data_IF_797436261881
#
_entry.id   IF_797436261881
#
_cell.length_a   1.000
_cell.length_b   1.000
_cell.length_c   1.000
_cell.angle_alpha   90.00
_cell.angle_beta   90.00
_cell.angle_gamma   90.00
#
_symmetry.space_group_name_H-M   'P 1'
#
loop_
_entity.id
_entity.type
_entity.pdbx_description
1 polymer ?
#
# COMPACT_ATOMS: atom_id res chain seq x y z
N UNK A 1 4.96 -76.78 28.35
CA UNK A 1 6.00 -74.93 28.69
C UNK A 1 5.78 -74.21 26.95
N UNK A 2 4.63 -73.51 26.69
CA UNK A 2 4.59 -73.14 25.86
C UNK A 2 5.03 -71.69 25.97
N UNK A 3 6.02 -71.23 25.03
CA UNK A 3 6.96 -69.64 24.76
C UNK A 3 5.91 -69.02 23.94
N UNK A 4 4.91 -67.85 24.28
CA UNK A 4 4.58 -67.12 23.29
C UNK A 4 5.72 -65.59 22.88
N UNK A 5 6.20 -65.67 21.50
CA UNK A 5 6.66 -65.14 21.03
C UNK A 5 5.84 -63.52 20.82
N UNK A 6 6.17 -62.42 21.71
CA UNK A 6 5.25 -61.39 21.30
C UNK A 6 5.96 -60.30 20.16
N UNK A 7 5.49 -60.14 18.97
CA UNK A 7 6.04 -59.55 17.79
C UNK A 7 5.72 -58.22 18.18
N UNK A 8 6.05 -57.36 18.54
CA UNK A 8 6.26 -55.92 18.73
C UNK A 8 6.21 -55.15 17.04
N UNK A 9 5.38 -54.75 16.13
CA UNK A 9 5.34 -54.44 15.29
C UNK A 9 4.98 -52.45 15.29
N UNK A 10 6.70 -52.51 15.23
CA UNK A 10 7.46 -51.19 15.37
C UNK A 10 6.12 -50.21 13.75
N UNK A 11 5.17 -49.09 13.95
CA UNK A 11 4.86 -49.24 13.03
C UNK A 11 5.35 -47.35 12.57
N UNK A 12 7.02 -47.72 12.07
CA UNK A 12 7.44 -46.54 11.41
C UNK A 12 6.48 -45.71 10.75
N UNK A 13 6.02 -44.70 11.20
CA UNK A 13 5.03 -43.43 10.32
C UNK A 13 6.13 -43.08 9.31
N UNK A 14 5.74 -42.97 8.53
CA UNK A 14 6.85 -42.69 7.45
C UNK A 14 5.72 -41.26 7.10
N UNK A 15 6.18 -39.78 8.00
CA UNK A 15 5.52 -38.49 7.79
C UNK A 15 5.88 -38.46 6.26
N UNK A 16 5.18 -38.53 5.31
CA UNK A 16 4.97 -37.83 3.76
C UNK A 16 5.52 -36.51 4.10
N UNK A 17 6.56 -36.22 2.79
CA UNK A 17 7.21 -34.62 3.11
C UNK A 17 5.82 -33.86 2.96
N UNK A 18 5.34 -32.43 3.63
CA UNK A 18 4.63 -32.09 3.42
C UNK A 18 4.91 -31.28 2.52
N UNK A 19 4.33 -31.10 1.30
CA UNK A 19 4.85 -30.02 -0.29
C UNK A 19 4.61 -29.06 0.72
N UNK A 20 5.53 -27.85 0.29
CA UNK A 20 4.96 -26.49 0.52
C UNK A 20 4.17 -26.17 -0.03
N UNK A 21 3.58 -25.16 0.52
CA UNK A 21 2.07 -24.21 0.10
C UNK A 21 2.52 -23.25 -0.87
N UNK A 22 1.81 -23.26 -2.34
CA UNK A 22 2.45 -22.31 -3.14
C UNK A 22 1.55 -21.11 -3.34
N UNK A 23 2.01 -20.04 -3.15
CA UNK A 23 1.63 -18.51 -3.65
C UNK A 23 2.00 -18.40 -4.47
N UNK A 24 1.00 -16.75 -5.34
CA UNK A 24 0.99 -16.75 -6.47
C UNK A 24 0.62 -14.75 -6.30
N UNK A 25 1.35 -14.61 -6.45
CA UNK A 25 1.57 -13.03 -5.82
C UNK A 25 1.31 -12.20 -7.41
N UNK A 26 0.53 -11.34 -7.83
CA UNK A 26 0.32 -10.14 -8.55
C UNK A 26 0.47 -8.81 -8.04
N UNK A 27 1.71 -8.06 -8.34
CA UNK A 27 1.68 -6.62 -8.00
C UNK A 27 1.41 -5.54 -8.72
N UNK A 28 0.84 -4.94 -8.45
CA UNK A 28 0.46 -3.89 -9.77
C UNK A 28 1.70 -3.53 -10.22
N UNK A 29 3.06 -3.06 -9.76
CA UNK A 29 4.06 -2.25 -10.13
C UNK A 29 5.17 -3.12 -9.19
N UNK A 30 6.25 -3.24 -9.55
CA UNK A 30 8.04 -3.77 -8.76
C UNK A 30 8.83 -2.65 -8.33
N UNK A 31 8.41 -1.19 -9.21
CA UNK A 31 9.36 0.09 -9.38
C UNK A 31 8.89 0.58 -8.26
N UNK A 32 7.59 0.64 -7.60
CA UNK A 32 7.33 1.94 -6.83
C UNK A 32 7.55 1.61 -5.47
N UNK A 33 8.29 2.64 -4.72
CA UNK A 33 9.02 2.28 -3.46
C UNK A 33 8.49 1.81 -2.50
N UNK A 34 7.22 2.21 -2.68
CA UNK A 34 6.13 1.84 -1.47
C UNK A 34 5.86 0.30 -1.32
N UNK A 35 5.79 -0.23 -2.95
CA UNK A 35 5.24 -1.48 -2.96
C UNK A 35 6.55 -2.27 -3.35
N UNK A 36 7.20 -1.68 -3.69
CA UNK A 36 8.77 -2.58 -3.03
C UNK A 36 8.68 -3.19 -1.67
N UNK A 37 8.53 -2.38 -0.84
CA UNK A 37 8.67 -2.66 0.24
C UNK A 37 8.08 -3.57 1.04
N UNK A 38 6.81 -3.69 0.64
CA UNK A 38 5.57 -4.58 0.83
C UNK A 38 5.54 -5.91 -0.34
N UNK A 39 6.32 -6.44 -1.49
CA UNK A 39 6.82 -7.19 -1.89
C UNK A 39 7.76 -7.68 -1.49
N UNK A 40 8.68 -7.36 -0.71
CA UNK A 40 10.02 -7.90 0.19
C UNK A 40 9.95 -8.08 1.39
N UNK A 41 8.76 -7.39 2.16
CA UNK A 41 8.31 -8.11 3.56
C UNK A 41 7.37 -9.16 2.63
N UNK A 42 7.03 -9.54 1.98
CA UNK A 42 6.00 -11.15 1.62
C UNK A 42 7.02 -11.63 1.04
N UNK A 43 8.13 -11.20 0.90
CA UNK A 43 8.95 -12.65 -0.21
C UNK A 43 9.86 -12.99 1.43
N UNK A 44 10.04 -12.32 2.14
CA UNK A 44 10.87 -12.75 3.49
C UNK A 44 9.74 -13.34 4.71
N UNK A 45 8.56 -13.24 4.58
CA UNK A 45 7.38 -13.74 5.15
C UNK A 45 7.22 -15.18 5.08
N UNK A 46 6.88 -15.19 3.13
CA UNK A 46 6.80 -16.47 2.70
C UNK A 46 8.03 -17.48 3.21
N UNK A 47 8.97 -16.77 2.60
CA UNK A 47 10.38 -17.48 2.99
C UNK A 47 10.49 -18.11 4.50
N UNK A 48 10.65 -17.41 5.66
CA UNK A 48 10.38 -17.68 6.84
C UNK A 48 9.40 -19.04 7.68
N UNK A 49 8.44 -18.62 6.70
CA UNK A 49 6.86 -19.80 6.69
C UNK A 49 6.89 -21.06 5.85
N UNK A 50 8.10 -20.90 5.00
CA UNK A 50 8.53 -22.46 4.02
C UNK A 50 7.28 -22.19 3.72
N UNK A 51 7.33 -21.29 2.62
CA UNK A 51 6.06 -21.07 1.50
C UNK A 51 6.74 -20.98 0.28
N UNK A 52 6.40 -21.56 -1.08
CA UNK A 52 7.03 -21.70 -2.25
C UNK A 52 5.95 -19.99 -2.82
N UNK A 53 6.53 -18.88 -2.75
CA UNK A 53 5.74 -17.69 -3.10
C UNK A 53 6.76 -17.28 -4.71
N UNK A 54 5.62 -17.30 -5.99
CA UNK A 54 6.04 -16.69 -7.40
C UNK A 54 5.65 -15.08 -7.10
N UNK A 55 6.54 -14.24 -7.61
CA UNK A 55 5.97 -12.86 -7.67
C UNK A 55 6.00 -12.45 -9.21
N UNK A 56 4.76 -11.84 -9.40
CA UNK A 56 5.22 -11.30 -10.96
C UNK A 56 4.66 -9.93 -11.02
N UNK A 57 5.17 -9.00 -11.55
CA UNK A 57 4.62 -7.39 -11.81
C UNK A 57 3.94 -7.15 -13.10
N UNK A 58 2.71 -6.55 -12.57
CA UNK A 58 1.69 -6.39 -14.01
C UNK A 58 1.91 -5.25 -14.48
N UNK A 59 3.13 -4.35 -14.49
CA UNK A 59 3.66 -3.04 -14.38
C UNK A 59 2.68 -2.23 -14.95
N UNK A 60 1.28 -1.93 -14.49
CA UNK A 60 0.52 -1.06 -14.24
C UNK A 60 -0.59 -1.88 -15.33
N UNK A 61 -0.71 -3.08 -15.60
CA UNK A 61 -1.89 -3.28 -17.16
C UNK A 61 -2.44 -4.02 -16.14
N UNK A 62 -3.80 -4.33 -16.65
CA UNK A 62 -4.75 -4.62 -15.45
C UNK A 62 -5.41 -6.06 -16.32
N UNK A 63 -5.16 -5.82 -17.68
CA UNK A 63 -5.21 -7.24 -18.48
C UNK A 63 -4.14 -8.55 -18.16
N UNK A 64 -2.69 -7.71 -18.00
CA UNK A 64 -1.89 -8.58 -17.88
C UNK A 64 -2.01 -9.05 -16.32
N UNK A 65 -2.37 -8.55 -15.43
CA UNK A 65 -2.55 -8.88 -14.11
C UNK A 65 -3.69 -9.85 -13.98
N UNK A 66 -4.61 -9.77 -15.31
CA UNK A 66 -6.02 -10.77 -15.00
C UNK A 66 -5.34 -12.06 -15.57
N UNK A 67 -4.49 -11.88 -16.51
CA UNK A 67 -3.69 -13.21 -17.13
C UNK A 67 -3.04 -13.84 -16.03
N UNK A 68 -2.06 -13.08 -15.24
CA UNK A 68 -1.44 -13.79 -14.07
C UNK A 68 -1.88 -14.15 -13.14
N UNK A 69 -3.28 -13.59 -12.69
CA UNK A 69 -3.91 -14.87 -11.83
C UNK A 69 -4.72 -16.31 -12.64
N UNK A 70 -4.78 -16.06 -13.94
CA UNK A 70 -5.44 -17.02 -14.36
C UNK A 70 -4.33 -18.23 -14.64
N UNK A 71 -3.17 -17.73 -14.56
CA UNK A 71 -1.93 -18.52 -15.02
C UNK A 71 -1.57 -19.18 -13.68
N UNK A 72 -1.98 -18.44 -12.19
CA UNK A 72 -1.75 -19.20 -11.07
C UNK A 72 -2.87 -20.02 -10.69
N UNK A 73 -4.06 -19.63 -11.52
CA UNK A 73 -5.08 -20.87 -11.33
C UNK A 73 -4.88 -22.36 -11.29
N UNK A 74 -4.52 -22.10 -13.42
CA UNK A 74 -3.37 -23.07 -14.29
C UNK A 74 -2.59 -23.76 -13.53
N UNK A 75 -1.61 -23.57 -12.26
CA UNK A 75 -0.69 -24.35 -12.08
C UNK A 75 -1.01 -24.29 -10.70
N UNK A 76 -2.20 -24.11 -9.94
CA UNK A 76 -2.47 -25.20 -9.59
C UNK A 76 -2.16 -24.73 -8.04
N UNK A 77 -1.74 -22.87 -7.43
CA UNK A 77 -1.60 -22.41 -6.36
C UNK A 77 -2.71 -22.98 -5.60
N UNK A 78 -1.73 -22.73 -3.97
CA UNK A 78 -2.93 -22.81 -2.40
C UNK A 78 -3.58 -21.86 -2.50
N UNK A 79 -2.89 -20.41 -2.88
CA UNK A 79 -3.70 -19.42 -3.13
C UNK A 79 -2.78 -18.13 -3.65
N UNK A 80 -3.98 -16.90 -4.04
CA UNK A 80 -3.64 -15.85 -4.16
C UNK A 80 -3.48 -14.42 -3.82
N UNK A 81 -2.63 -13.78 -3.93
CA UNK A 81 -2.00 -12.37 -3.26
C UNK A 81 -2.14 -11.72 -4.61
N UNK A 82 -3.24 -10.49 -4.44
CA UNK A 82 -2.90 -9.54 -5.91
C UNK A 82 -3.04 -7.93 -4.97
N UNK A 83 -1.77 -7.30 -5.49
CA UNK A 83 -1.89 -5.26 -5.40
C UNK A 83 -2.28 -5.36 -6.75
N UNK A 84 -3.92 -4.53 -6.16
CA UNK A 84 -5.00 -4.16 -7.46
C UNK A 84 -4.01 -3.21 -8.73
N UNK A 85 -3.89 -3.29 -9.72
CA UNK A 85 -3.52 -2.37 -10.74
C UNK A 85 -5.12 -1.10 -11.12
N UNK A 86 -6.42 -1.92 -11.11
CA UNK A 86 -7.34 -0.72 -11.19
C UNK A 86 -8.25 -1.11 -10.03
N UNK A 87 -8.83 -0.72 -9.17
CA UNK A 87 -9.75 -0.99 -7.75
C UNK A 87 -10.97 -1.64 -8.97
N UNK A 88 -11.33 -1.41 -9.94
CA UNK A 88 -12.55 -1.48 -10.94
C UNK A 88 -12.39 -3.28 -11.51
N UNK A 89 -11.54 -3.58 -11.77
CA UNK A 89 -11.12 -4.38 -12.26
C UNK A 89 -11.08 -5.55 -11.21
N UNK A 90 -11.22 -5.74 -10.14
CA UNK A 90 -11.33 -6.42 -8.99
C UNK A 90 -11.88 -7.61 -8.78
N UNK A 91 -13.45 -7.18 -9.27
CA UNK A 91 -14.65 -8.18 -9.41
C UNK A 91 -14.51 -9.66 -10.54
N UNK A 92 -13.21 -8.92 -11.80
CA UNK A 92 -13.37 -10.57 -11.87
C UNK A 92 -12.51 -10.90 -11.63
N UNK A 93 -11.30 -10.90 -10.63
CA UNK A 93 -10.18 -11.28 -10.37
C UNK A 93 -10.63 -12.38 -9.27
N UNK A 94 -11.43 -11.74 -8.07
CA UNK A 94 -12.52 -12.29 -7.64
C UNK A 94 -13.16 -13.54 -7.81
N UNK A 95 -13.92 -13.17 -8.77
CA UNK A 95 -14.84 -14.40 -9.63
C UNK A 95 -14.16 -15.54 -10.15
N UNK A 96 -12.88 -15.40 -10.61
CA UNK A 96 -12.37 -15.92 -11.22
C UNK A 96 -11.43 -17.27 -10.04
N UNK A 97 -11.10 -16.27 -8.86
CA UNK A 97 -10.55 -17.11 -7.91
C UNK A 97 -11.63 -18.22 -6.57
N UNK A 98 -12.99 -17.35 -6.79
CA UNK A 98 -13.95 -18.09 -6.39
C UNK A 98 -14.12 -19.24 -7.55
N UNK A 99 -14.49 -19.19 -8.66
CA UNK A 99 -14.76 -20.53 -9.86
C UNK A 99 -13.68 -21.49 -9.13
N UNK A 100 -12.37 -21.09 -9.30
CA UNK A 100 -11.60 -22.10 -8.98
C UNK A 100 -11.32 -22.40 -7.66
N UNK A 101 -12.33 -22.13 -6.80
CA UNK A 101 -11.91 -22.63 -5.10
C UNK A 101 -10.68 -22.14 -4.70
N UNK A 102 -10.14 -21.04 -5.06
CA UNK A 102 -8.41 -20.70 -5.02
C UNK A 102 -9.02 -19.63 -3.64
N UNK A 103 -8.12 -19.50 -1.99
CA UNK A 103 -8.46 -18.23 -1.43
C UNK A 103 -7.40 -17.54 -2.26
N UNK A 104 -8.49 -15.89 -2.13
CA UNK A 104 -7.42 -15.02 -2.70
C UNK A 104 -7.28 -13.48 -1.85
N UNK A 105 -6.46 -12.99 -1.64
CA UNK A 105 -6.02 -11.62 -0.59
C UNK A 105 -5.45 -10.30 -1.50
N UNK A 106 -6.68 -9.31 -1.37
CA UNK A 106 -6.36 -7.88 -1.66
C UNK A 106 -4.94 -7.40 -0.51
N UNK A 107 -4.18 -7.32 -1.18
CA UNK A 107 -2.70 -6.48 -0.17
C UNK A 107 -2.57 -5.14 -1.01
N UNK A 108 -2.60 -3.95 -0.52
CA UNK A 108 -2.83 -2.19 -0.04
C UNK A 108 -3.63 -1.74 -0.81
N UNK A 109 -3.60 -1.87 -2.19
CA UNK A 109 -4.77 -1.28 -2.81
C UNK A 109 -6.62 -1.77 -2.31
N UNK A 110 -7.59 -0.94 -2.22
CA UNK A 110 -8.53 -2.06 -1.45
C UNK A 110 -9.27 -1.99 -3.13
N UNK A 111 -9.67 -3.49 -2.93
CA UNK A 111 -10.75 -3.80 -4.37
C UNK A 111 -12.17 -3.06 -4.41
N UNK A 112 -12.54 -3.36 -6.03
CA UNK A 112 -13.78 -2.14 -6.28
C UNK A 112 -14.69 -2.81 -5.78
N UNK A 113 -14.97 -4.18 -5.08
CA UNK A 113 -16.07 -4.96 -5.01
C UNK A 113 -16.60 -4.09 -3.78
N UNK A 114 -18.18 -4.44 -3.25
CA UNK A 114 -19.40 -3.92 -2.56
C UNK A 114 -19.04 -4.45 -1.12
N UNK A 115 -19.33 -6.07 -1.62
CA UNK A 115 -18.09 -7.11 -0.36
C UNK A 115 -17.50 -8.37 -0.69
N UNK A 116 -16.86 -8.50 0.30
CA UNK A 116 -16.01 -9.44 -0.02
C UNK A 116 -16.73 -10.85 0.19
N UNK A 117 -16.46 -11.78 -1.09
CA UNK A 117 -17.58 -13.32 -0.55
C UNK A 117 -15.91 -13.70 0.73
N UNK A 118 -17.00 -15.27 1.47
CA UNK A 118 -15.70 -15.64 1.63
C UNK A 118 -14.68 -16.52 1.32
N UNK A 119 -13.67 -16.84 1.57
CA UNK A 119 -12.33 -16.82 0.99
C UNK A 119 -11.92 -15.86 0.33
N UNK A 120 -12.26 -14.70 0.43
CA UNK A 120 -11.23 -13.40 -0.29
C UNK A 120 -11.56 -12.52 0.94
N UNK A 121 -10.18 -11.65 1.26
CA UNK A 121 -9.92 -11.18 2.06
C UNK A 121 -9.13 -9.50 1.97
N UNK A 122 -9.29 -8.68 2.49
CA UNK A 122 -8.26 -7.66 2.01
C UNK A 122 -7.24 -6.91 2.89
N UNK A 123 -6.68 -7.10 2.91
CA UNK A 123 -5.29 -6.40 4.51
C UNK A 123 -4.74 -5.19 3.60
N UNK A 124 -5.10 -4.10 4.88
CA UNK A 124 -4.61 -2.76 4.18
C UNK A 124 -5.20 -1.39 5.28
N UNK A 125 -5.37 -0.41 4.82
CA UNK A 125 -5.36 0.55 5.89
C UNK A 125 -6.48 1.24 5.08
N UNK A 126 -7.30 1.75 6.52
CA UNK A 126 -8.62 2.65 5.96
C UNK A 126 -7.98 4.14 5.52
N UNK A 127 -8.25 4.18 3.87
CA UNK A 127 -7.93 5.37 3.57
C UNK A 127 -8.60 6.08 3.68
N UNK A 128 -9.64 6.40 4.62
CA UNK A 128 -10.70 7.47 4.67
C UNK A 128 -9.85 8.55 6.29
N UNK A 129 -8.68 7.89 6.35
CA UNK A 129 -7.71 8.55 7.72
C UNK A 129 -6.66 9.37 7.10
N UNK A 130 -5.84 8.45 5.69
CA UNK A 130 -4.89 9.46 5.89
C UNK A 130 -5.00 10.63 5.46
N UNK A 131 -5.06 11.21 4.47
CA UNK A 131 -5.32 12.78 3.87
C UNK A 131 -6.02 13.15 4.23
N UNK A 132 -6.88 12.42 5.73
CA UNK A 132 -7.52 13.60 6.88
C UNK A 132 -6.09 14.06 7.49
N UNK A 133 -5.73 12.74 8.19
CA UNK A 133 -4.03 13.00 9.16
C UNK A 133 -3.29 14.08 8.52
N UNK A 134 -2.80 13.58 7.46
CA UNK A 134 -2.23 14.37 6.75
C UNK A 134 -2.36 16.30 6.50
N UNK A 135 -3.80 16.77 6.02
CA UNK A 135 -4.29 17.98 5.89
C UNK A 135 -4.88 18.49 7.43
N UNK A 136 -5.05 17.74 8.52
CA UNK A 136 -5.17 18.06 10.01
C UNK A 136 -4.12 18.94 10.01
N UNK A 137 -2.79 18.25 10.22
CA UNK A 137 -1.60 18.68 11.04
C UNK A 137 -0.69 19.89 9.58
N UNK A 138 -1.03 19.74 8.17
CA UNK A 138 -0.91 20.50 7.68
C UNK A 138 -1.61 22.14 7.91
N UNK A 139 -3.14 22.07 8.04
CA UNK A 139 -4.06 22.88 8.35
C UNK A 139 -3.38 23.80 9.62
N UNK A 140 -2.83 22.85 10.55
CA UNK A 140 -2.67 23.29 12.16
C UNK A 140 -1.38 24.10 11.72
N UNK A 141 -0.14 23.52 11.53
CA UNK A 141 1.16 24.52 10.97
C UNK A 141 1.00 25.94 10.23
N UNK A 142 -0.22 25.92 9.23
CA UNK A 142 -0.40 26.73 8.19
C UNK A 142 -1.09 28.00 8.97
N UNK A 143 -1.47 27.88 9.92
CA UNK A 143 -2.24 28.74 11.10
C UNK A 143 -3.70 28.75 10.59
N UNK A 144 -3.93 27.52 9.52
CA UNK A 144 -5.51 27.47 9.43
C UNK A 144 -5.97 28.25 8.52
N UNK A 145 -5.29 28.66 7.44
CA UNK A 145 -4.89 29.21 6.23
C UNK A 145 -3.94 29.37 4.97
N UNK A 146 -4.39 29.47 3.85
CA UNK A 146 -3.47 29.60 2.71
C UNK A 146 -4.05 28.88 1.62
N UNK A 147 -3.48 28.88 0.20
CA UNK A 147 -3.74 28.42 -0.92
C UNK A 147 -3.12 26.52 -0.80
N UNK A 148 -3.81 25.48 -1.38
CA UNK A 148 -3.65 24.41 -0.89
C UNK A 148 -3.57 23.62 -2.37
N UNK A 149 -2.26 23.03 -2.65
CA UNK A 149 -2.36 22.07 -4.13
C UNK A 149 -2.33 20.85 -3.79
N UNK A 150 -2.89 20.33 -4.43
CA UNK A 150 -3.10 18.66 -4.03
C UNK A 150 -2.40 17.62 -5.35
N UNK A 151 -1.05 17.22 -5.22
CA UNK A 151 -0.76 16.50 -5.75
C UNK A 151 -1.21 14.95 -6.42
N UNK A 152 -1.96 14.62 -6.95
CA UNK A 152 -3.17 13.06 -6.79
C UNK A 152 -2.05 11.86 -7.54
N UNK A 153 -2.31 11.20 -6.72
CA UNK A 153 -1.54 9.47 -7.02
C UNK A 153 -2.05 8.88 -8.15
N UNK A 154 -2.10 7.85 -8.64
CA UNK A 154 -2.85 7.20 -9.86
C UNK A 154 -4.58 6.96 -9.47
N UNK A 155 -4.87 7.69 -10.83
CA UNK A 155 -6.64 7.50 -10.80
C UNK A 155 -6.98 6.47 -10.45
N UNK A 156 -6.56 4.89 -11.28
CA UNK A 156 -6.99 3.82 -10.92
C UNK A 156 -7.06 3.59 -9.49
N UNK A 157 -6.57 3.95 -8.91
CA UNK A 157 -6.09 3.46 -7.63
C UNK A 157 -7.33 4.21 -6.85
N UNK A 158 -7.99 4.04 -5.90
CA UNK A 158 -9.17 3.98 -5.14
C UNK A 158 -8.44 4.91 -4.21
N UNK A 159 -7.30 4.56 -3.05
CA UNK A 159 -6.54 4.98 -2.12
C UNK A 159 -6.48 6.47 -2.96
N UNK A 160 -6.18 6.94 -4.05
CA UNK A 160 -5.72 8.48 -4.77
C UNK A 160 -6.97 8.92 -4.71
N UNK A 161 -8.00 8.85 -4.86
CA UNK A 161 -8.96 9.47 -4.57
C UNK A 161 -9.87 9.90 -3.36
N UNK A 162 -9.23 8.84 -2.23
CA UNK A 162 -9.79 9.18 -1.47
C UNK A 162 -9.01 9.95 -0.65
N UNK A 163 -7.98 10.07 -0.59
CA UNK A 163 -6.63 10.63 -0.16
C UNK A 163 -7.05 12.49 -0.34
N UNK A 164 -7.21 12.46 -1.95
CA UNK A 164 -7.49 13.76 -2.12
C UNK A 164 -8.92 14.25 -1.37
N UNK A 165 -10.17 13.32 -1.86
CA UNK A 165 -11.05 13.76 -1.13
C UNK A 165 -10.96 13.94 0.51
N UNK A 166 -10.44 13.43 1.43
CA UNK A 166 -10.29 14.08 2.60
C UNK A 166 -9.42 15.24 2.95
N UNK A 167 -7.96 15.02 2.16
CA UNK A 167 -7.69 16.93 1.71
C UNK A 167 -8.85 18.00 1.74
N UNK A 168 -9.24 17.69 0.43
CA UNK A 168 -10.79 18.61 0.67
C UNK A 168 -11.62 18.74 1.46
N UNK A 169 -12.10 18.02 2.03
CA UNK A 169 -13.33 17.77 3.35
C UNK A 169 -12.40 18.64 4.47
N UNK A 170 -11.29 18.30 4.62
CA UNK A 170 -10.34 19.10 5.59
C UNK A 170 -10.20 20.72 5.54
N UNK A 171 -9.77 20.78 4.09
CA UNK A 171 -9.81 22.29 3.49
C UNK A 171 -11.15 23.18 3.66
N UNK A 172 -12.52 22.31 3.51
CA UNK A 172 -13.71 22.91 3.61
C UNK A 172 -14.38 23.51 5.24
N UNK A 173 -13.51 22.78 6.07
CA UNK A 173 -13.93 23.08 7.80
C UNK A 173 -13.27 24.98 7.82
N UNK A 174 -12.24 25.03 7.04
CA UNK A 174 -11.21 26.23 7.13
C UNK A 174 -11.75 27.61 6.49
N UNK A 175 -12.38 29.06 6.51
CA UNK A 175 -12.81 29.67 5.66
C UNK A 175 -11.77 30.16 5.11
N UNK A 176 -10.47 30.43 5.95
CA UNK A 176 -9.19 30.86 4.68
C UNK A 176 -8.35 30.07 4.14
N UNK A 177 -9.01 28.86 4.00
CA UNK A 177 -8.26 27.68 3.50
C UNK A 177 -8.96 27.71 1.67
N UNK A 178 -8.87 27.28 1.31
CA UNK A 178 -9.16 26.48 -0.34
C UNK A 178 -7.80 26.10 -0.91
N UNK A 179 -9.09 24.99 -2.00
CA UNK A 179 -7.77 24.02 -2.79
C UNK A 179 -8.20 25.37 -4.00
N UNK A 180 -6.37 25.02 -4.43
CA UNK A 180 -6.54 26.33 -5.82
C UNK A 180 -6.19 25.56 -7.14
N UNK A 181 -5.11 24.09 -6.47
CA UNK A 181 -4.78 23.53 -7.38
C UNK A 181 -4.73 21.93 -7.26
N UNK A 182 -5.29 21.07 -8.46
CA UNK A 182 -5.24 19.62 -7.85
C UNK A 182 -5.32 18.83 -8.92
N UNK A 183 -3.81 18.14 -9.76
CA UNK A 183 -3.65 17.39 -10.31
C UNK A 183 -2.67 16.05 -9.99
N UNK A 184 -2.61 14.73 -11.27
CA UNK A 184 -2.13 13.52 -11.34
C UNK A 184 -0.42 13.74 -10.98
N UNK A 185 0.10 13.14 -10.57
CA UNK A 185 1.78 12.79 -10.56
C UNK A 185 1.85 11.39 -10.58
N UNK A 186 0.88 10.44 -10.19
CA UNK A 186 0.92 9.09 -10.52
C UNK A 186 2.02 8.85 -9.49
N UNK A 187 2.26 8.91 -8.38
CA UNK A 187 2.81 8.48 -6.95
C UNK A 187 4.51 8.46 -7.45
N UNK A 188 4.64 9.06 -8.39
CA UNK A 188 5.85 9.43 -8.94
C UNK A 188 6.79 10.32 -8.47
N UNK A 189 7.95 10.47 -7.97
CA UNK A 189 8.68 11.92 -7.91
C UNK A 189 9.17 12.61 -9.21
N UNK A 190 9.45 12.32 -9.59
CA UNK A 190 10.06 13.37 -11.13
C UNK A 190 8.77 13.52 -11.58
N UNK A 191 7.52 12.56 -11.85
CA UNK A 191 6.24 13.72 -12.19
C UNK A 191 5.58 14.69 -11.31
N UNK A 192 5.90 13.97 -9.81
CA UNK A 192 5.41 15.22 -8.85
C UNK A 192 6.70 16.48 -8.78
N UNK A 193 7.70 16.38 -8.93
CA UNK A 193 8.93 17.52 -9.33
C UNK A 193 8.51 18.11 -10.24
N UNK A 194 8.01 17.52 -11.80
CA UNK A 194 7.80 18.31 -13.03
C UNK A 194 6.36 19.12 -13.05
N UNK A 195 5.75 18.80 -11.82
CA UNK A 195 4.01 19.28 -11.74
C UNK A 195 4.30 20.57 -10.93
N UNK A 196 5.38 20.26 -9.75
CA UNK A 196 5.47 21.86 -9.08
C UNK A 196 6.01 22.46 -9.91
N UNK A 197 7.29 22.24 -10.62
CA UNK A 197 8.19 23.21 -11.52
C UNK A 197 6.86 23.76 -12.70
N UNK A 198 6.05 23.20 -13.09
CA UNK A 198 4.83 23.72 -13.73
C UNK A 198 4.02 24.62 -13.06
N UNK A 199 3.68 24.45 -11.76
CA UNK A 199 2.80 25.61 -10.78
C UNK A 199 3.81 26.84 -10.68
N UNK A 200 4.36 26.47 -10.01
CA UNK A 200 5.72 27.35 -9.40
C UNK A 200 5.67 28.41 -11.05
N UNK A 201 5.86 27.75 -12.34
CA UNK A 201 6.39 28.74 -13.42
C UNK A 201 5.46 29.51 -14.26
N UNK A 202 3.80 29.00 -13.24
CA UNK A 202 2.36 29.88 -13.66
C UNK A 202 2.20 31.08 -12.93
N UNK A 203 3.38 31.09 -11.58
CA UNK A 203 2.83 32.18 -11.03
C UNK A 203 1.69 31.63 -9.84
N UNK A 204 1.52 30.53 -9.87
CA UNK A 204 0.31 30.05 -8.96
C UNK A 204 1.02 29.94 -6.90
N UNK A 205 0.35 30.97 -6.68
CA UNK A 205 0.23 31.58 -5.16
C UNK A 205 -0.28 30.10 -4.60
N UNK A 206 1.14 29.26 -3.86
CA UNK A 206 0.69 27.72 -3.13
C UNK A 206 1.25 28.42 -1.77
N UNK A 207 0.71 27.52 -0.42
CA UNK A 207 1.33 28.19 0.87
C UNK A 207 1.43 26.25 1.09
N UNK A 208 0.48 25.65 1.01
CA UNK A 208 0.64 23.81 1.30
C UNK A 208 0.16 22.92 -0.09
N UNK A 209 1.10 22.24 0.09
CA UNK A 209 1.41 20.74 -0.73
C UNK A 209 0.64 19.81 0.03
N UNK A 210 -0.60 19.11 -0.74
CA UNK A 210 -0.51 17.90 0.04
C UNK A 210 -0.96 16.76 -0.77
N UNK A 211 0.48 15.96 -1.10
CA UNK A 211 0.98 14.93 -2.14
C UNK A 211 0.20 13.69 -1.57
N UNK A 212 -0.52 12.81 -2.51
CA UNK A 212 -0.91 11.48 -2.04
C UNK A 212 0.58 10.57 -1.79
N UNK A 213 1.36 10.58 -1.68
CA UNK A 213 2.62 9.79 -1.15
C UNK A 213 3.81 10.60 -0.99
N UNK A 214 4.67 10.10 -0.40
CA UNK A 214 6.23 10.54 -0.42
C UNK A 214 6.36 10.88 -1.12
N UNK A 215 6.73 10.12 -2.71
CA UNK A 215 7.79 10.55 -3.64
C UNK A 215 7.14 11.95 -4.41
N UNK A 216 6.26 12.23 -4.37
CA UNK A 216 5.98 13.50 -5.29
C UNK A 216 5.93 14.34 -4.14
N UNK A 217 6.00 14.69 -2.80
CA UNK A 217 6.07 15.04 -1.75
C UNK A 217 7.64 15.53 -1.90
N UNK A 218 8.11 14.57 -2.29
CA UNK A 218 10.09 14.88 -1.82
C UNK A 218 10.47 15.17 -3.44
N UNK A 219 9.61 15.06 -4.45
CA UNK A 219 9.66 15.93 -5.92
C UNK A 219 8.67 17.31 -5.86
N UNK A 220 8.06 17.48 -5.33
CA UNK A 220 7.57 18.80 -4.69
C UNK A 220 8.81 19.50 -4.08
N UNK A 221 8.76 19.16 -3.33
CA UNK A 221 10.55 19.69 -2.14
C UNK A 221 11.50 19.76 -2.91
N UNK A 222 11.81 19.12 -4.11
CA UNK A 222 13.16 19.85 -4.90
C UNK A 222 12.44 20.60 -5.95
N UNK A 223 11.38 20.63 -6.05
CA UNK A 223 10.89 21.75 -7.18
C UNK A 223 11.70 23.06 -6.49
N UNK A 224 10.13 23.08 -5.29
CA UNK A 224 10.24 24.31 -4.65
C UNK A 224 11.96 25.24 -4.57
N UNK A 225 13.26 24.01 -4.17
CA UNK A 225 14.34 24.40 -3.56
C UNK A 225 15.27 24.66 -4.83
N UNK A 226 14.90 24.06 -5.85
CA UNK A 226 15.40 24.92 -7.38
C UNK A 226 15.10 25.92 -7.97
N UNK A 227 14.15 26.10 -7.66
CA UNK A 227 13.24 27.63 -8.08
C UNK A 227 13.23 28.55 -7.17
N UNK A 228 13.26 28.27 -5.47
CA UNK A 228 14.54 29.47 -5.12
C UNK A 228 13.27 30.22 -4.15
N UNK A 229 12.12 29.46 -4.39
CA UNK A 229 10.86 30.30 -3.97
C UNK A 229 11.27 30.92 -2.44
N UNK A 230 10.82 32.22 -2.44
CA UNK A 230 11.21 33.25 -1.05
C UNK A 230 10.30 32.62 -0.36
N UNK A 231 8.80 32.76 -0.36
CA UNK A 231 7.89 32.18 0.60
C UNK A 231 7.52 30.75 1.19
N UNK A 232 7.70 30.55 2.37
CA UNK A 232 7.85 29.04 2.98
C UNK A 232 6.42 28.24 2.37
N UNK A 233 6.84 27.17 1.64
CA UNK A 233 5.27 26.15 1.08
C UNK A 233 5.28 24.96 2.05
N UNK A 234 4.82 24.33 2.96
CA UNK A 234 4.37 23.53 3.62
C UNK A 234 4.39 22.29 2.70
N UNK A 235 5.08 21.37 2.36
CA UNK A 235 4.79 19.84 1.90
C UNK A 235 4.53 19.12 2.97
N UNK A 236 3.21 17.89 2.33
CA UNK A 236 3.04 16.97 2.98
C UNK A 236 3.21 15.68 2.24
N UNK A 237 3.55 14.29 2.50
CA UNK A 237 3.64 13.24 2.11
C UNK A 237 2.76 11.46 3.15
N UNK A 238 2.36 10.75 2.07
CA UNK A 238 1.77 10.11 3.19
C UNK A 238 2.82 8.70 2.72
N UNK A 239 3.05 7.78 3.25
CA UNK A 239 3.93 6.43 3.69
C UNK A 239 4.97 6.31 4.82
N UNK A 240 5.37 7.34 4.75
CA UNK A 240 6.76 7.84 6.05
C UNK A 240 7.88 6.57 5.27
N UNK A 241 7.66 6.10 4.26
CA UNK A 241 8.71 5.45 3.89
C UNK A 241 10.29 5.89 4.00
N UNK A 242 11.69 4.77 3.96
CA UNK A 242 12.56 5.77 4.52
C UNK A 242 13.04 6.71 3.54
N UNK A 243 12.87 6.97 2.76
CA UNK A 243 12.93 8.25 2.16
C UNK A 243 12.45 9.10 2.23
N UNK A 244 10.85 9.15 2.41
CA UNK A 244 9.78 10.64 3.50
C UNK A 244 10.79 10.89 4.67
N UNK A 245 11.22 9.26 5.26
CA UNK A 245 11.45 9.91 6.44
C UNK A 245 12.53 10.60 6.40
N UNK A 246 13.34 10.75 5.62
CA UNK A 246 14.57 11.42 5.48
C UNK A 246 14.59 12.88 4.91
N UNK A 247 13.83 12.75 4.30
CA UNK A 247 12.62 14.15 4.12
C UNK A 247 12.43 14.97 4.87
N UNK A 248 11.90 14.46 5.96
CA UNK A 248 11.22 15.00 6.81
C UNK A 248 12.42 15.45 8.07
N UNK A 249 13.27 14.30 7.98
CA UNK A 249 14.11 15.15 9.12
C UNK A 249 15.09 15.85 8.54
N UNK A 250 15.39 16.24 7.24
CA UNK A 250 16.41 17.46 6.74
C UNK A 250 15.16 18.42 6.55
N UNK A 251 13.62 18.44 6.89
CA UNK A 251 12.83 19.91 6.55
C UNK A 251 12.29 20.09 5.08
N UNK A 252 13.17 18.98 3.98
CA UNK A 252 12.14 18.91 2.84
C UNK A 252 10.59 18.96 2.70
N UNK A 253 9.99 18.01 3.24
CA UNK A 253 8.56 17.91 3.46
C UNK A 253 8.03 18.09 5.51
N UNK A 254 7.30 18.83 5.60
CA UNK A 254 6.56 19.12 6.74
C UNK A 254 5.99 17.97 7.76
N UNK A 255 5.51 17.13 7.48
CA UNK A 255 4.60 15.76 7.99
C UNK A 255 4.27 14.36 7.06
N UNK A 256 4.87 13.66 7.64
CA UNK A 256 4.22 12.15 6.63
C UNK A 256 2.92 11.66 7.19
N UNK A 257 2.81 10.72 6.65
CA UNK A 257 1.73 9.62 7.46
C UNK A 257 2.16 8.13 7.24
N UNK A 258 2.68 7.54 8.52
CA UNK A 258 3.01 6.34 8.40
C UNK A 258 1.76 5.10 7.85
N UNK A 259 2.33 4.62 6.47
CA UNK A 259 1.43 3.28 6.46
C UNK A 259 2.25 1.79 6.18
N UNK A 260 2.06 1.39 6.92
CA UNK A 260 3.24 0.35 7.72
C UNK A 260 2.95 -1.24 6.42
N UNK A 261 4.13 -0.53 5.61
CA UNK A 261 4.07 -1.45 4.35
C UNK A 261 4.60 -2.71 4.65
N UNK A 262 5.15 -3.04 5.87
CA UNK A 262 6.05 -4.34 6.08
C UNK A 262 5.14 -5.06 7.25
N UNK A 263 4.24 -4.75 7.70
CA UNK A 263 2.64 -5.26 8.58
C UNK A 263 1.86 -5.59 7.60
N UNK A 264 1.56 -4.63 5.92
CA UNK A 264 1.05 -5.03 5.22
C UNK A 264 1.31 -6.36 4.33
N UNK A 265 2.52 -6.52 4.18
CA UNK A 265 3.42 -7.79 3.39
C UNK A 265 3.30 -9.18 3.87
N UNK A 266 3.29 -8.77 5.66
CA UNK A 266 3.63 -10.17 6.31
C UNK A 266 2.14 -10.00 6.54
N UNK A 267 1.37 -9.70 6.82
CA UNK A 267 -0.55 -9.59 6.99
C UNK A 267 -0.75 -10.34 6.03
N UNK A 268 -0.76 -10.06 4.34
CA UNK A 268 -0.87 -10.71 3.48
C UNK A 268 -0.74 -12.18 3.39
N UNK A 269 0.47 -12.43 3.63
CA UNK A 269 0.99 -14.08 3.38
C UNK A 269 0.28 -14.56 4.98
N UNK A 270 0.46 -14.55 6.05
CA UNK A 270 -0.38 -14.77 7.00
C UNK A 270 -1.89 -15.31 6.73
N UNK A 271 -2.41 -14.17 5.80
CA UNK A 271 -3.91 -14.68 5.89
C UNK A 271 -3.99 -15.81 4.81
N UNK A 272 -3.02 -15.51 3.88
CA UNK A 272 -3.09 -16.41 2.94
C UNK A 272 -3.31 -17.53 3.18
N UNK A 273 -2.28 -18.46 4.05
CA UNK A 273 -1.78 -19.56 4.70
C UNK A 273 -3.09 -19.72 5.52
N UNK A 274 -3.96 -19.04 6.30
CA UNK A 274 -5.03 -19.16 7.04
C UNK A 274 -6.22 -20.05 6.41
N UNK A 275 -6.50 -18.66 5.43
CA UNK A 275 -7.10 -19.50 4.82
C UNK A 275 -7.04 -20.89 3.07
N UNK A 276 -6.00 -20.66 3.33
CA UNK A 276 -5.44 -22.29 2.87
C UNK A 276 -6.08 -23.46 3.82
N UNK A 277 -5.53 -23.30 5.26
CA UNK A 277 -5.88 -24.02 6.10
C UNK A 277 -7.62 -24.14 6.61
N UNK A 278 -8.60 -23.37 5.50
CA UNK A 278 -9.63 -23.90 6.04
C UNK A 278 -10.64 -22.78 7.34
N UNK A 279 -9.72 -21.82 7.53
CA UNK A 279 -9.87 -21.03 8.86
C UNK A 279 -10.75 -19.67 8.25
N UNK A 280 -11.90 -19.46 9.10
CA UNK A 280 -13.31 -18.71 8.51
C UNK A 280 -12.27 -17.12 9.31
N UNK A 281 -12.25 -16.46 8.39
CA UNK A 281 -11.56 -15.10 8.33
C UNK A 281 -12.68 -13.83 8.14
N UNK A 282 -12.22 -12.47 9.01
CA UNK A 282 -12.83 -11.59 8.57
C UNK A 282 -12.45 -11.14 7.07
N UNK A 283 -13.24 -10.33 6.55
CA UNK A 283 -13.49 -9.55 5.37
C UNK A 283 -11.85 -8.35 5.17
N UNK A 284 -11.95 -8.02 6.09
CA UNK A 284 -10.76 -7.00 6.15
C UNK A 284 -10.22 -6.99 7.34
N UNK A 285 -8.75 -6.97 7.35
CA UNK A 285 -7.48 -6.76 8.19
C UNK A 285 -6.76 -5.60 7.93
N UNK A 286 -7.41 -4.91 8.88
CA UNK A 286 -7.06 -3.19 8.94
C UNK A 286 -5.35 -3.28 9.64
N UNK A 287 -4.42 -2.41 9.15
CA UNK A 287 -3.19 -1.96 9.06
C UNK A 287 -3.46 -0.12 9.78
N UNK A 288 -2.99 0.17 10.58
CA UNK A 288 -3.98 1.51 10.78
C UNK A 288 -2.58 2.48 11.00
N UNK A 289 -3.04 3.65 9.82
CA UNK A 289 -2.32 4.89 9.35
C UNK A 289 -1.98 5.60 11.16
N UNK A 290 -0.61 6.22 10.44
CA UNK A 290 0.15 6.85 12.06
C UNK A 290 0.39 8.32 11.62
N UNK A 291 0.22 9.33 12.56
CA UNK A 291 0.48 10.75 11.63
C UNK A 291 2.01 10.81 12.29
N UNK A 292 2.82 11.25 11.58
CA UNK A 292 4.66 11.38 11.65
C UNK A 292 5.01 12.90 11.03
N UNK A 293 5.57 13.19 12.55
CA UNK A 293 6.17 14.91 12.29
C UNK A 293 7.50 14.15 12.56
N UNK A 294 7.96 15.61 12.82
CA UNK A 294 9.60 15.72 13.41
C UNK A 294 9.74 15.72 14.81
N UNK A 295 9.04 15.47 15.73
CA UNK A 295 9.19 15.05 17.05
C UNK A 295 9.12 13.47 17.08
N UNK A 296 8.02 12.65 16.14
CA UNK A 296 7.59 11.30 16.73
C UNK A 296 8.54 10.41 15.47
N UNK A 297 9.18 11.13 14.62
CA UNK A 297 9.47 10.37 13.54
C UNK A 297 10.31 9.05 13.76
N UNK A 298 11.27 9.58 14.65
CA UNK A 298 12.55 8.21 15.02
C UNK A 298 11.58 7.20 15.47
N UNK A 299 10.61 7.00 15.93
CA UNK A 299 9.98 5.33 16.25
C UNK A 299 9.38 4.71 14.88
N UNK A 300 9.38 5.33 13.57
CA UNK A 300 9.23 4.88 12.47
C UNK A 300 10.37 4.21 12.00
N UNK A 301 11.88 4.86 12.12
CA UNK A 301 12.80 4.74 11.13
C UNK A 301 13.13 2.75 11.02
N UNK A 302 12.72 2.26 12.82
CA UNK A 302 12.96 0.58 12.61
C UNK A 302 11.58 -0.03 11.31
N UNK A 303 10.72 0.56 11.75
CA UNK A 303 9.29 0.01 11.16
C UNK A 303 9.06 0.09 9.83
N UNK A 304 9.52 0.85 9.03
CA UNK A 304 9.85 1.48 7.71
C UNK A 304 10.57 0.69 6.84
N UNK A 305 11.17 -0.49 7.08
CA UNK A 305 12.67 -0.69 6.69
C UNK A 305 11.55 -2.80 6.37
#
# INVERSE_FOLDING_TARGET
MKRSALVLLCLLGMSAPALAEKIGVSMAYFNQNFLTIIRQSMEKEAKAQGVEAQFEDANGDSGKQTDQVQNFINNGVDAIIVDPVDSASTPVLTKMAQQAKIPLVYVNRAPGDKTLPAGVVFVGSDERESGTLQMEALAKMAGYKGNVAIMIGNLSDSGAKQRTKDVEDVVKKYPNMKVVLKETANYARDEGMNLMLKWLTNGESINIVAANNDEMAIGAAMAIRQSKVKDPILVGGIDATPDGLKALANGAIAVTVFQDAVGQGKAAVEEARLLVKGEKRDTHRWIPFELVTKENMQSYVERAK
#
